data_IF_359776528426
#
_entry.id   IF_359776528426
#
_cell.length_a   1.000
_cell.length_b   1.000
_cell.length_c   1.000
_cell.angle_alpha   90.00
_cell.angle_beta   90.00
_cell.angle_gamma   90.00
#
_symmetry.space_group_name_H-M   'P 1'
#
loop_
_entity.id
_entity.type
_entity.pdbx_description
1 polymer ?
#
# COMPACT_ATOMS: atom_id res chain seq x y z
N UNK A 1 49.86 -29.53 44.12
CA UNK A 1 49.45 -30.11 42.80
C UNK A 1 48.57 -28.92 41.91
N UNK A 2 49.34 -28.72 41.22
CA UNK A 2 48.81 -27.38 39.94
C UNK A 2 47.54 -27.99 39.30
N UNK A 3 46.83 -26.44 39.03
CA UNK A 3 46.03 -26.85 37.38
C UNK A 3 44.89 -25.59 37.84
N UNK A 4 45.48 -24.41 37.83
CA UNK A 4 44.58 -23.46 37.72
C UNK A 4 44.57 -22.93 35.91
N UNK A 5 43.06 -23.07 35.35
CA UNK A 5 42.34 -23.53 34.88
C UNK A 5 42.65 -21.96 34.07
N UNK A 6 42.88 -21.48 32.64
CA UNK A 6 43.24 -20.19 31.96
C UNK A 6 42.05 -20.47 30.89
N UNK A 7 41.11 -19.84 31.22
CA UNK A 7 39.59 -19.82 30.21
C UNK A 7 40.22 -18.19 29.29
N UNK A 8 40.93 -18.50 28.09
CA UNK A 8 40.95 -17.62 27.45
C UNK A 8 39.30 -16.80 26.44
N UNK A 9 39.13 -15.92 27.22
CA UNK A 9 37.71 -15.71 25.58
C UNK A 9 37.94 -15.30 24.47
N UNK A 10 38.07 -16.14 23.63
CA UNK A 10 38.44 -15.09 22.06
C UNK A 10 37.14 -14.97 21.87
N UNK A 11 36.91 -13.77 21.74
CA UNK A 11 36.24 -12.93 20.63
C UNK A 11 35.91 -13.38 19.62
N UNK A 12 34.54 -13.94 19.35
CA UNK A 12 34.18 -14.39 17.78
C UNK A 12 33.14 -13.26 16.96
N UNK A 13 34.16 -12.35 16.26
CA UNK A 13 33.47 -11.22 15.52
C UNK A 13 32.64 -12.16 14.26
N UNK A 14 31.51 -12.52 14.96
CA UNK A 14 30.88 -12.50 13.58
C UNK A 14 30.18 -11.60 12.33
N UNK A 15 30.91 -10.90 11.33
CA UNK A 15 30.79 -9.98 10.69
C UNK A 15 29.53 -10.89 9.92
N UNK A 16 28.53 -10.78 9.98
CA UNK A 16 27.42 -10.91 9.32
C UNK A 16 27.21 -10.22 8.10
N UNK A 17 27.73 -11.04 7.39
CA UNK A 17 28.33 -10.53 5.71
C UNK A 17 26.17 -10.95 5.18
N UNK A 18 25.59 -9.81 5.02
CA UNK A 18 24.32 -10.04 4.64
C UNK A 18 24.38 -10.40 3.05
N UNK A 19 23.61 -11.79 3.31
CA UNK A 19 23.08 -12.53 1.75
C UNK A 19 22.32 -11.56 1.16
N UNK A 20 22.59 -10.33 0.26
CA UNK A 20 22.02 -10.44 -0.49
C UNK A 20 20.72 -11.17 -1.57
N UNK A 21 19.94 -11.88 -1.18
CA UNK A 21 19.35 -12.43 -2.03
C UNK A 21 19.16 -11.40 -3.39
N UNK A 22 19.76 -11.68 -4.29
CA UNK A 22 20.06 -11.03 -5.36
C UNK A 22 18.72 -12.18 -6.16
N UNK A 23 17.28 -12.30 -6.08
CA UNK A 23 16.64 -13.09 -6.65
C UNK A 23 17.08 -12.58 -8.41
N UNK A 24 17.43 -13.90 -8.35
CA UNK A 24 17.70 -13.72 -10.41
C UNK A 24 15.87 -13.13 -10.59
N UNK A 25 16.10 -12.31 -11.69
CA UNK A 25 14.95 -12.33 -12.42
C UNK A 25 14.11 -12.96 -12.42
N UNK A 26 13.20 -13.65 -12.48
CA UNK A 26 11.92 -14.28 -12.86
C UNK A 26 11.96 -13.70 -14.09
N UNK A 27 12.23 -14.60 -15.39
CA UNK A 27 12.13 -14.56 -16.81
C UNK A 27 10.73 -13.68 -16.77
N UNK A 28 10.68 -12.47 -16.83
CA UNK A 28 9.37 -11.67 -17.21
C UNK A 28 9.12 -12.11 -18.30
N UNK A 29 7.91 -12.48 -18.77
CA UNK A 29 6.88 -13.01 -20.14
C UNK A 29 7.80 -11.61 -20.57
N UNK A 30 7.91 -11.33 -21.81
CA UNK A 30 8.42 -10.34 -23.03
C UNK A 30 7.19 -9.58 -23.12
N UNK A 31 6.98 -9.06 -22.44
CA UNK A 31 6.02 -8.06 -22.47
C UNK A 31 5.67 -6.28 -23.45
N UNK A 32 4.91 -6.55 -25.00
CA UNK A 32 5.50 -5.79 -25.32
C UNK A 32 4.12 -4.54 -24.81
N UNK A 33 4.71 -3.27 -25.56
CA UNK A 33 3.50 -2.14 -25.52
C UNK A 33 2.97 -2.18 -26.45
N UNK A 34 1.81 -2.13 -26.76
CA UNK A 34 0.67 -2.10 -27.82
C UNK A 34 -0.41 -1.15 -28.06
N UNK A 35 -0.24 -0.30 -27.21
CA UNK A 35 -1.08 0.95 -27.48
C UNK A 35 -0.54 2.04 -26.38
N UNK A 36 -1.33 3.04 -26.66
CA UNK A 36 -1.11 4.05 -25.00
C UNK A 36 -2.28 5.17 -25.55
N UNK A 37 -2.59 6.25 -24.84
CA UNK A 37 -3.61 7.25 -24.49
C UNK A 37 -3.77 7.76 -23.69
N UNK A 38 -4.81 8.65 -23.49
CA UNK A 38 -4.87 9.85 -22.51
C UNK A 38 -6.14 9.16 -21.99
N UNK A 39 -5.99 9.80 -20.01
CA UNK A 39 -6.82 8.85 -19.05
C UNK A 39 -7.04 10.08 -18.42
N UNK A 40 -8.46 10.47 -17.69
CA UNK A 40 -7.90 11.75 -16.74
C UNK A 40 -7.40 11.75 -15.94
N UNK A 41 -6.41 12.86 -15.69
CA UNK A 41 -5.54 12.88 -14.87
C UNK A 41 -4.18 12.23 -15.27
N UNK A 42 -4.11 11.71 -16.65
CA UNK A 42 -3.22 11.54 -17.62
C UNK A 42 -3.12 10.28 -18.44
N UNK A 43 -2.34 9.37 -18.06
CA UNK A 43 -2.32 8.17 -19.48
C UNK A 43 -2.49 6.88 -19.08
N UNK A 44 -3.00 6.11 -20.05
CA UNK A 44 -2.60 4.65 -19.78
C UNK A 44 -1.99 3.73 -21.10
N UNK A 45 -1.64 2.84 -20.90
CA UNK A 45 -0.64 2.33 -21.38
C UNK A 45 -1.53 0.65 -21.66
N UNK A 46 -1.66 0.30 -22.29
CA UNK A 46 -1.90 -1.33 -22.65
C UNK A 46 -0.61 -1.78 -23.10
N UNK A 47 0.24 -3.06 -22.51
CA UNK A 47 1.12 -4.51 -22.80
C UNK A 47 0.46 -5.58 -22.96
N UNK A 48 1.03 -6.67 -23.68
CA UNK A 48 0.32 -7.48 -24.06
C UNK A 48 1.89 -8.58 -23.52
N UNK A 49 1.68 -9.39 -22.30
CA UNK A 49 2.19 -10.21 -22.36
C UNK A 49 1.83 -11.72 -22.53
N UNK A 50 3.16 -12.33 -22.65
CA UNK A 50 2.32 -13.99 -23.01
C UNK A 50 2.48 -14.50 -21.25
N UNK A 51 0.69 -15.15 -21.00
CA UNK A 51 0.25 -16.09 -19.96
C UNK A 51 -1.14 -14.74 -19.99
N UNK A 52 -0.83 -13.29 -19.05
CA UNK A 52 -2.94 -12.50 -18.92
C UNK A 52 -2.89 -12.10 -19.75
N UNK A 53 -2.17 -12.17 -21.04
CA UNK A 53 -2.93 -11.41 -22.49
C UNK A 53 -2.40 -9.61 -21.84
N UNK A 54 -3.64 -8.86 -22.72
CA UNK A 54 -3.77 -7.23 -22.14
C UNK A 54 -3.41 -6.87 -21.38
N UNK A 55 -2.93 -6.17 -20.82
CA UNK A 55 -3.08 -5.75 -19.00
C UNK A 55 -2.66 -4.11 -19.47
N UNK A 56 -3.70 -3.31 -19.08
CA UNK A 56 -3.53 -1.92 -18.56
C UNK A 56 -2.97 -1.46 -17.74
N UNK A 57 -2.25 -0.58 -17.87
CA UNK A 57 -1.86 0.54 -16.42
C UNK A 57 -2.05 2.05 -16.82
N UNK A 58 -2.04 2.17 -15.09
CA UNK A 58 -2.33 4.19 -15.54
C UNK A 58 -1.40 4.55 -14.75
N UNK A 59 -0.67 6.15 -15.32
CA UNK A 59 -0.23 6.86 -14.80
C UNK A 59 0.03 8.47 -14.98
N UNK A 60 0.42 9.32 -14.50
CA UNK A 60 0.59 10.88 -14.78
C UNK A 60 1.13 10.75 -15.91
N UNK A 61 2.19 9.91 -15.55
CA UNK A 61 3.09 9.81 -17.31
C UNK A 61 2.97 8.76 -17.83
N UNK A 62 3.40 8.48 -19.54
CA UNK A 62 3.44 7.55 -19.82
C UNK A 62 4.85 6.72 -19.42
N UNK A 63 5.55 6.87 -19.06
CA UNK A 63 6.34 6.06 -18.16
C UNK A 63 5.71 5.52 -17.22
N UNK A 64 4.80 6.37 -16.41
CA UNK A 64 4.49 5.66 -15.17
C UNK A 64 3.44 4.92 -15.37
N UNK A 65 2.84 5.14 -16.55
CA UNK A 65 1.63 4.10 -16.80
C UNK A 65 2.21 3.27 -17.41
N UNK A 66 3.25 2.86 -18.04
CA UNK A 66 4.22 1.75 -18.02
C UNK A 66 4.67 0.41 -17.57
N UNK A 67 5.43 1.74 -16.47
CA UNK A 67 5.91 0.72 -15.18
C UNK A 67 4.93 0.62 -14.27
N UNK A 68 4.00 0.88 -14.50
CA UNK A 68 1.97 0.49 -13.56
C UNK A 68 1.86 -0.83 -14.39
N UNK A 69 1.42 -0.63 -15.84
CA UNK A 69 1.40 -1.84 -16.31
C UNK A 69 2.23 -3.72 -16.19
N UNK A 70 3.33 -2.97 -16.23
CA UNK A 70 4.48 -4.09 -15.55
C UNK A 70 4.44 -4.60 -14.30
N UNK A 71 4.38 -3.79 -13.32
CA UNK A 71 3.90 -4.22 -11.95
C UNK A 71 2.59 -4.73 -12.23
N UNK A 72 1.65 -4.78 -12.36
CA UNK A 72 0.48 -5.41 -12.67
C UNK A 72 0.84 -6.64 -13.53
N UNK A 73 1.69 -7.43 -14.30
CA UNK A 73 1.94 -8.10 -14.79
C UNK A 73 2.32 -9.46 -13.22
N UNK A 74 3.62 -8.71 -12.71
CA UNK A 74 4.29 -9.05 -11.64
C UNK A 74 3.36 -10.09 -10.65
N UNK A 75 2.30 -8.98 -10.37
CA UNK A 75 1.41 -9.70 -9.79
C UNK A 75 0.93 -10.71 -10.45
N UNK A 76 0.80 -11.11 -11.66
CA UNK A 76 -0.03 -12.56 -12.29
C UNK A 76 1.24 -13.56 -12.25
N UNK A 77 2.54 -13.12 -11.98
CA UNK A 77 3.85 -13.65 -11.47
C UNK A 77 4.04 -14.48 -10.50
N UNK A 78 3.18 -13.43 -9.33
CA UNK A 78 3.62 -13.71 -8.18
C UNK A 78 2.48 -14.73 -7.33
N UNK A 79 1.25 -14.65 -7.75
CA UNK A 79 -0.30 -15.10 -7.15
C UNK A 79 -0.72 -15.88 -8.27
N UNK A 80 -0.65 -15.67 -9.68
CA UNK A 80 -1.03 -16.44 -10.74
C UNK A 80 -2.52 -16.11 -10.70
N UNK A 81 -2.81 -14.27 -10.67
CA UNK A 81 -4.24 -13.94 -10.67
C UNK A 81 -3.64 -12.49 -11.99
N UNK A 82 -4.22 -12.37 -12.75
CA UNK A 82 -4.01 -11.17 -13.64
C UNK A 82 -4.35 -9.52 -13.02
N UNK A 83 -3.91 -9.37 -13.26
CA UNK A 83 -4.83 -7.57 -12.65
C UNK A 83 -4.89 -6.86 -13.59
N UNK A 84 -5.69 -5.74 -14.29
CA UNK A 84 -5.48 -5.30 -15.28
C UNK A 84 -6.43 -4.19 -14.90
N UNK A 85 -5.96 -2.51 -15.27
CA UNK A 85 -6.60 -1.18 -15.15
C UNK A 85 -7.64 -1.16 -15.81
N UNK A 86 -8.99 -0.98 -15.13
CA UNK A 86 -10.13 -0.99 -15.79
C UNK A 86 -10.88 0.93 -15.76
N UNK A 87 -10.22 1.90 -15.31
CA UNK A 87 -11.11 3.05 -15.40
C UNK A 87 -10.59 3.95 -14.19
N UNK A 88 -10.79 5.44 -14.72
CA UNK A 88 -9.86 6.31 -13.51
C UNK A 88 -11.39 7.34 -13.60
N UNK A 89 -11.25 8.32 -12.18
CA UNK A 89 -11.94 9.40 -11.83
C UNK A 89 -11.52 10.03 -10.87
N UNK A 90 -11.56 11.22 -11.04
CA UNK A 90 -11.45 12.16 -9.66
C UNK A 90 -12.15 12.33 -8.45
N UNK A 91 -11.49 12.38 -7.50
CA UNK A 91 -12.12 12.19 -6.19
C UNK A 91 -11.95 13.45 -5.44
N UNK A 92 -12.11 13.61 -4.30
CA UNK A 92 -11.84 14.66 -3.28
C UNK A 92 -10.44 14.79 -3.16
N UNK A 93 -9.52 15.96 -3.58
CA UNK A 93 -8.26 15.63 -3.12
C UNK A 93 -7.46 14.83 -4.43
N UNK A 94 -7.77 14.49 -4.89
CA UNK A 94 -7.33 13.88 -6.34
C UNK A 94 -7.41 12.90 -7.49
N UNK A 95 -7.12 11.16 -7.37
CA UNK A 95 -7.72 10.73 -8.29
C UNK A 95 -7.98 9.16 -7.71
N UNK A 96 -8.95 8.23 -8.61
CA UNK A 96 -9.43 6.98 -8.22
C UNK A 96 -8.73 6.40 -9.35
N UNK A 97 -8.08 5.28 -8.89
CA UNK A 97 -8.16 4.23 -9.95
C UNK A 97 -8.96 2.52 -9.73
N UNK A 98 -9.48 2.20 -10.57
CA UNK A 98 -9.73 0.66 -10.37
C UNK A 98 -9.29 0.11 -11.42
N UNK A 99 -8.86 -1.29 -10.83
CA UNK A 99 -8.01 -2.16 -11.39
C UNK A 99 -9.10 -3.36 -10.79
N UNK A 100 -9.07 -4.33 -12.34
CA UNK A 100 -10.08 -5.62 -12.29
C UNK A 100 -8.72 -6.46 -11.95
N UNK A 101 -9.11 -7.76 -11.38
CA UNK A 101 -8.31 -8.83 -11.10
C UNK A 101 -9.27 -9.96 -10.97
N UNK A 102 -8.42 -10.99 -11.80
CA UNK A 102 -9.11 -12.35 -12.26
C UNK A 102 -8.79 -13.23 -10.70
N UNK A 103 -10.38 -13.12 -10.13
CA UNK A 103 -10.78 -14.53 -9.22
C UNK A 103 -10.96 -13.43 -7.99
N UNK A 104 -10.95 -12.20 -8.28
CA UNK A 104 -11.48 -11.23 -6.79
C UNK A 104 -11.82 -9.72 -7.18
N UNK A 105 -11.94 -9.63 -8.36
CA UNK A 105 -13.40 -8.60 -8.72
C UNK A 105 -12.15 -7.51 -8.62
N UNK A 106 -12.59 -6.44 -8.49
CA UNK A 106 -12.55 -4.77 -8.57
C UNK A 106 -11.82 -4.53 -7.37
N UNK A 107 -10.91 -3.92 -7.39
CA UNK A 107 -9.84 -2.99 -6.17
C UNK A 107 -9.71 -1.52 -6.82
N UNK A 108 -10.13 -0.83 -5.78
CA UNK A 108 -10.06 1.00 -6.19
C UNK A 108 -8.74 1.40 -5.00
N UNK A 109 -7.73 2.08 -5.95
CA UNK A 109 -6.51 2.94 -4.93
C UNK A 109 -6.93 4.44 -5.35
N UNK A 110 -6.68 4.87 -4.60
CA UNK A 110 -6.61 6.64 -4.49
C UNK A 110 -5.46 7.35 -4.26
N UNK A 111 -5.58 8.42 -4.92
CA UNK A 111 -3.74 9.20 -4.46
C UNK A 111 -4.23 10.38 -5.50
N UNK A 112 -3.28 11.06 -4.96
CA UNK A 112 -3.31 12.83 -5.03
C UNK A 112 -2.95 12.90 -6.38
N UNK A 113 -2.21 12.37 -6.82
CA UNK A 113 -2.15 11.82 -8.53
C UNK A 113 -2.14 10.92 -9.19
N UNK A 114 -2.70 10.66 -10.46
CA UNK A 114 -2.83 9.91 -11.31
C UNK A 114 -2.05 7.82 -10.88
N UNK A 115 -0.34 8.80 -10.79
CA UNK A 115 0.16 7.78 -10.45
C UNK A 115 0.19 6.93 -8.85
N UNK A 116 -0.02 7.71 -7.89
CA UNK A 116 -0.34 7.29 -7.03
C UNK A 116 -1.67 6.58 -6.94
N UNK A 117 -2.74 6.91 -7.30
CA UNK A 117 -3.52 5.90 -7.39
C UNK A 117 -3.58 4.79 -7.80
N UNK A 118 -2.96 4.43 -8.99
CA UNK A 118 -2.62 3.51 -9.59
C UNK A 118 -1.71 2.27 -8.88
N UNK A 119 -0.57 3.21 -8.32
CA UNK A 119 0.21 2.41 -7.13
C UNK A 119 -0.63 1.88 -5.85
N UNK A 120 -1.13 2.51 -4.83
CA UNK A 120 -2.18 2.02 -4.28
C UNK A 120 -3.44 0.71 -4.87
N UNK A 121 -4.04 1.11 -5.94
CA UNK A 121 -4.86 -0.18 -6.34
C UNK A 121 -4.14 -1.37 -6.14
N UNK A 122 -2.74 -1.18 -6.77
CA UNK A 122 -1.56 -2.41 -7.31
C UNK A 122 -1.16 -2.89 -6.07
N UNK A 123 -1.13 -1.96 -4.72
CA UNK A 123 -0.15 -2.73 -3.63
C UNK A 123 -1.77 -3.30 -3.03
N UNK A 124 -2.91 -2.50 -2.98
CA UNK A 124 -4.00 -3.49 -2.50
C UNK A 124 -4.03 -4.73 -2.93
N UNK A 125 -3.97 -4.76 -4.58
CA UNK A 125 -4.31 -5.97 -5.19
C UNK A 125 -3.09 -7.41 -4.71
N UNK A 126 -1.66 -6.51 -4.00
CA UNK A 126 -0.87 -7.34 -3.60
C UNK A 126 -0.89 -7.92 -1.86
N UNK A 127 -1.63 -6.88 -1.64
CA UNK A 127 -1.94 -7.17 -0.09
C UNK A 127 -2.93 -8.50 0.04
N UNK A 128 -3.96 -8.43 -1.32
CA UNK A 128 -4.77 -9.43 -1.35
C UNK A 128 -4.07 -10.58 -1.57
N UNK A 129 -3.35 -10.81 -2.62
CA UNK A 129 -2.02 -12.08 -2.84
C UNK A 129 -1.33 -12.28 -1.58
N UNK A 130 -0.85 -11.70 -0.59
CA UNK A 130 -0.31 -11.97 0.37
C UNK A 130 -1.14 -12.54 2.03
N UNK A 131 -2.58 -11.62 1.46
CA UNK A 131 -3.24 -12.07 3.19
C UNK A 131 -4.40 -13.26 2.68
N UNK A 132 -4.75 -13.15 1.33
CA UNK A 132 -6.12 -13.95 0.80
C UNK A 132 -7.34 -12.67 1.44
N UNK A 133 -7.14 -11.82 2.04
CA UNK A 133 -8.27 -10.58 1.98
C UNK A 133 -8.08 -9.74 0.96
N UNK A 134 -9.65 -9.49 0.41
CA UNK A 134 -9.85 -8.56 -0.81
C UNK A 134 -10.20 -7.19 -0.23
N UNK A 135 -9.41 -6.39 0.00
CA UNK A 135 -9.67 -4.49 0.37
C UNK A 135 -9.47 -4.01 -0.76
N UNK A 136 -10.47 -2.81 -0.67
CA UNK A 136 -10.93 -2.07 -1.79
C UNK A 136 -11.38 -0.88 -0.95
N UNK A 137 -10.95 0.17 -2.02
CA UNK A 137 -11.19 2.01 -1.49
C UNK A 137 -12.54 1.73 -2.36
N UNK A 138 -13.37 2.64 -0.56
CA UNK A 138 -14.74 2.69 -0.83
C UNK A 138 -14.99 4.16 -0.97
N UNK A 139 -13.99 4.96 -0.31
CA UNK A 139 -14.31 6.74 -0.33
C UNK A 139 -13.11 7.27 0.46
N UNK A 140 -13.09 9.32 -0.06
CA UNK A 140 -12.40 10.17 0.46
C UNK A 140 -13.10 11.08 1.16
N UNK A 141 -12.59 11.72 1.77
CA UNK A 141 -13.40 12.92 2.28
C UNK A 141 -11.74 13.48 2.80
N UNK A 142 -11.85 14.95 2.76
CA UNK A 142 -11.62 16.55 3.46
C UNK A 142 -11.66 16.39 5.36
N UNK A 143 -10.47 16.28 5.59
CA UNK A 143 -10.49 16.19 7.38
C UNK A 143 -9.75 17.31 7.89
N UNK A 144 -9.68 17.76 9.29
CA UNK A 144 -8.70 18.54 9.84
C UNK A 144 -7.69 18.37 9.44
N UNK A 145 -6.82 19.39 8.83
CA UNK A 145 -5.13 19.02 8.46
C UNK A 145 -4.97 18.41 7.19
N UNK A 146 -5.87 17.81 6.77
CA UNK A 146 -5.72 17.02 5.59
C UNK A 146 -7.31 16.28 4.82
N UNK A 147 -6.58 14.54 4.51
CA UNK A 147 -7.88 13.95 4.29
C UNK A 147 -7.85 12.77 4.85
N UNK A 148 -8.75 11.63 4.82
CA UNK A 148 -9.38 10.49 5.04
C UNK A 148 -9.51 9.92 3.67
N UNK A 149 -8.93 8.70 3.94
CA UNK A 149 -9.27 7.66 2.97
C UNK A 149 -10.02 6.18 3.79
N UNK A 150 -11.39 5.88 3.18
CA UNK A 150 -11.46 4.63 3.67
C UNK A 150 -11.62 3.08 2.95
N UNK A 151 -10.94 2.23 3.40
CA UNK A 151 -10.58 1.36 2.56
C UNK A 151 -11.91 0.16 3.54
N UNK A 152 -12.53 -0.50 2.44
CA UNK A 152 -12.96 -1.83 3.17
C UNK A 152 -12.58 -3.46 2.95
N UNK A 153 -12.66 -4.56 4.15
CA UNK A 153 -11.92 -5.37 3.50
C UNK A 153 -12.68 -6.83 4.22
N UNK A 154 -12.44 -7.69 2.98
CA UNK A 154 -13.75 -9.03 3.56
C UNK A 154 -13.05 -9.44 4.89
N UNK A 155 -14.01 -9.99 5.86
CA UNK A 155 -13.54 -10.68 6.98
C UNK A 155 -13.17 -9.59 8.38
N UNK A 156 -13.12 -8.18 7.52
CA UNK A 156 -13.30 -7.44 8.92
C UNK A 156 -13.49 -5.41 8.57
N UNK A 157 -14.16 -5.36 7.72
CA UNK A 157 -15.08 -4.24 8.18
C UNK A 157 -14.18 -2.86 7.49
N UNK A 158 -14.19 -1.80 7.98
CA UNK A 158 -14.16 -0.49 7.24
C UNK A 158 -12.67 0.04 7.85
N UNK A 159 -12.00 0.26 6.74
CA UNK A 159 -10.37 0.66 7.73
C UNK A 159 -10.43 2.56 7.04
N UNK A 160 -10.16 3.06 8.12
CA UNK A 160 -9.62 4.78 8.09
C UNK A 160 -8.57 5.13 8.22
N UNK A 161 -7.73 5.27 7.09
CA UNK A 161 -7.00 6.16 7.11
C UNK A 161 -6.66 7.63 7.09
N UNK A 162 -5.67 8.35 7.81
CA UNK A 162 -5.59 9.55 8.06
C UNK A 162 -4.46 10.50 6.93
N UNK A 163 -4.18 11.38 6.23
CA UNK A 163 -2.62 12.08 6.08
C UNK A 163 -3.20 13.39 5.38
N UNK A 164 -1.94 13.97 5.62
CA UNK A 164 -2.16 15.55 5.17
C UNK A 164 -2.02 15.70 3.28
N UNK A 165 -2.02 14.89 2.51
CA UNK A 165 -2.12 14.29 1.19
C UNK A 165 -3.40 13.02 0.99
N UNK A 166 -3.97 12.87 0.09
CA UNK A 166 -4.58 11.77 -0.52
C UNK A 166 -4.24 10.91 -0.54
N UNK A 167 -2.60 10.94 -1.05
CA UNK A 167 -1.81 9.67 -1.17
C UNK A 167 -1.57 9.53 0.34
N UNK A 168 -0.92 9.88 1.30
CA UNK A 168 -0.83 10.04 2.59
C UNK A 168 -1.78 9.12 3.39
N UNK A 169 -3.06 9.56 3.35
CA UNK A 169 -4.09 9.35 3.74
C UNK A 169 -4.66 7.46 2.74
N UNK A 170 -4.21 7.64 2.00
CA UNK A 170 -4.47 5.88 1.49
C UNK A 170 -3.18 5.30 1.78
N UNK A 171 -1.83 5.71 1.70
CA UNK A 171 -1.11 5.04 2.57
C UNK A 171 -1.19 4.45 3.62
N UNK A 172 -1.70 5.23 4.37
CA UNK A 172 -2.22 5.09 6.28
C UNK A 172 -3.04 3.84 6.27
N UNK A 173 -4.07 4.11 5.36
CA UNK A 173 -5.58 3.16 5.41
C UNK A 173 -4.92 1.40 4.95
N UNK A 174 -3.93 1.57 4.00
CA UNK A 174 -3.13 0.41 3.58
C UNK A 174 -2.33 -0.20 4.58
N UNK A 175 -1.77 0.79 5.51
CA UNK A 175 -0.43 0.23 6.76
C UNK A 175 -1.18 -0.22 7.65
N UNK A 176 -2.80 0.25 8.48
CA UNK A 176 -3.56 -0.25 9.05
C UNK A 176 -3.72 -1.74 8.67
N UNK A 177 -4.40 -2.10 7.36
CA UNK A 177 -4.48 -3.18 7.10
C UNK A 177 -3.35 -3.95 6.76
N UNK A 178 -2.15 -3.78 6.72
CA UNK A 178 -0.98 -4.92 6.87
C UNK A 178 -0.75 -4.80 8.74
N UNK A 179 -1.10 -4.17 9.30
CA UNK A 179 -0.93 -4.00 11.11
C UNK A 179 -1.91 -5.10 11.21
N UNK A 180 -3.21 -5.16 11.18
CA UNK A 180 -3.97 -6.10 11.03
C UNK A 180 -4.03 -7.36 10.78
N UNK A 181 -3.11 -7.98 9.95
CA UNK A 181 -2.85 -8.46 9.33
C UNK A 181 -1.57 -9.77 9.64
N UNK A 182 -0.49 -8.56 10.60
CA UNK A 182 0.33 -9.14 11.01
C UNK A 182 -0.27 -9.51 12.87
N UNK A 183 -0.88 -8.48 13.51
CA UNK A 183 -1.26 -9.03 15.16
C UNK A 183 -2.51 -9.21 15.16
N UNK A 184 -3.21 -9.45 13.90
CA UNK A 184 -5.19 -9.79 14.00
C UNK A 184 -5.56 -8.64 14.92
N UNK A 185 -4.98 -7.31 15.34
CA UNK A 185 -5.65 -6.23 16.04
C UNK A 185 -6.03 -5.40 15.06
N UNK A 186 -7.55 -4.84 14.59
CA UNK A 186 -8.12 -4.12 13.91
C UNK A 186 -7.96 -2.90 13.77
N UNK A 187 -7.50 -1.47 13.81
CA UNK A 187 -7.41 -0.25 13.82
C UNK A 187 -7.87 0.92 13.12
N UNK A 188 -9.15 0.95 13.29
CA UNK A 188 -9.25 2.10 12.09
C UNK A 188 -9.45 3.66 12.80
N UNK A 189 -9.19 4.82 11.64
CA UNK A 189 -9.50 6.12 12.36
C UNK A 189 -10.71 6.21 12.26
N UNK A 190 -10.77 6.75 13.91
CA UNK A 190 -11.96 7.50 14.42
C UNK A 190 -12.06 8.87 14.21
N UNK A 191 -11.16 10.04 14.35
CA UNK A 191 -11.30 10.84 14.58
C UNK A 191 -9.70 12.06 14.41
N UNK A 192 -9.78 13.53 14.33
CA UNK A 192 -8.86 13.94 14.11
C UNK A 192 -9.04 15.18 14.69
N UNK A 193 -8.03 16.12 15.40
CA UNK A 193 -7.79 17.45 16.04
C UNK A 193 -6.51 17.98 15.93
N UNK A 194 -6.88 19.73 16.03
CA UNK A 194 -5.50 20.78 16.49
C UNK A 194 -5.51 20.71 17.52
N UNK A 195 -4.29 20.36 18.04
CA UNK A 195 -3.46 20.65 18.87
C UNK A 195 -2.69 21.37 18.84
N UNK A 196 -2.08 22.46 20.00
CA UNK A 196 -0.43 23.28 19.45
C UNK A 196 0.51 22.67 19.07
N UNK A 197 0.47 23.46 17.75
CA UNK A 197 2.06 23.21 17.29
C UNK A 197 1.73 22.01 16.16
N UNK A 198 0.61 21.34 15.72
CA UNK A 198 0.13 20.42 14.98
C UNK A 198 -1.24 19.83 15.16
N UNK A 199 -1.53 18.75 15.16
CA UNK A 199 -2.48 17.97 14.46
C UNK A 199 -2.63 16.51 15.66
N UNK A 200 -3.49 16.00 15.81
CA UNK A 200 -4.00 14.80 16.77
C UNK A 200 -4.61 13.63 15.69
N UNK A 201 -4.50 12.26 16.22
CA UNK A 201 -5.51 11.56 15.33
C UNK A 201 -5.94 10.25 16.48
N UNK A 202 -6.99 9.99 16.64
CA UNK A 202 -7.66 8.76 17.58
C UNK A 202 -7.47 7.58 16.48
N UNK A 203 -6.70 6.58 16.70
CA UNK A 203 -7.78 5.13 16.05
C UNK A 203 -8.08 4.40 17.00
N UNK A 204 -9.21 3.82 16.71
CA UNK A 204 -10.15 3.04 17.49
C UNK A 204 -9.51 1.35 17.50
N UNK A 205 -9.09 0.60 18.01
CA UNK A 205 -8.34 -0.59 17.83
C UNK A 205 -9.27 -1.61 18.89
N UNK A 206 -9.59 -2.80 17.90
CA UNK A 206 -10.48 -3.90 19.14
C UNK A 206 -9.57 -4.57 19.93
N UNK A 207 -8.57 -4.70 20.20
CA UNK A 207 -7.59 -5.33 21.37
C UNK A 207 -7.15 -3.79 21.66
N UNK A 208 -7.48 -2.85 22.55
CA UNK A 208 -6.74 -2.03 23.05
C UNK A 208 -7.64 -0.37 23.35
N UNK A 209 -8.91 -0.63 22.63
CA UNK A 209 -9.44 0.46 22.98
C UNK A 209 -9.01 1.94 21.76
N UNK A 210 -8.88 3.08 22.30
CA UNK A 210 -8.64 4.41 21.49
C UNK A 210 -6.84 4.60 21.98
N UNK A 211 -6.19 4.40 20.54
CA UNK A 211 -4.89 5.11 20.54
C UNK A 211 -4.81 6.21 19.58
N UNK A 212 -4.22 7.36 20.76
CA UNK A 212 -3.57 8.62 20.48
C UNK A 212 -2.57 8.89 19.58
N UNK A 213 -2.02 9.54 18.06
CA UNK A 213 -0.64 9.89 17.60
C UNK A 213 -1.06 11.14 17.85
N UNK A 214 -0.11 12.60 18.51
CA UNK A 214 0.22 13.44 17.60
C UNK A 214 1.67 13.92 17.24
N UNK A 215 1.57 15.26 16.26
CA UNK A 215 2.67 15.24 15.12
C UNK A 215 2.15 17.06 14.29
N UNK A 216 3.03 17.57 13.88
CA UNK A 216 3.63 18.78 13.33
C UNK A 216 2.60 18.72 12.00
N UNK A 217 2.26 17.48 11.62
CA UNK A 217 1.83 17.25 10.55
C UNK A 217 0.86 16.11 10.78
N UNK A 218 -0.50 16.03 10.16
CA UNK A 218 -1.85 15.29 10.29
C UNK A 218 -1.32 13.60 9.78
N UNK A 219 -0.09 13.43 9.17
CA UNK A 219 0.58 12.48 8.49
C UNK A 219 0.94 11.77 9.25
N UNK A 220 2.34 12.63 10.41
CA UNK A 220 2.96 12.49 11.52
C UNK A 220 1.85 12.02 12.84
N UNK A 221 1.24 12.85 12.80
CA UNK A 221 0.34 12.19 14.20
C UNK A 221 -0.59 11.00 13.50
N UNK A 222 -1.16 10.50 12.35
CA UNK A 222 -1.45 9.41 11.85
C UNK A 222 -0.12 7.72 12.19
N UNK A 223 0.62 8.35 11.73
CA UNK A 223 2.11 7.50 11.84
C UNK A 223 2.23 6.88 13.39
N UNK A 224 2.03 8.00 14.15
CA UNK A 224 2.37 7.83 15.49
C UNK A 224 1.34 7.35 16.43
N UNK A 225 -0.06 7.29 16.12
CA UNK A 225 -1.06 6.74 16.24
C UNK A 225 -1.26 5.54 15.99
N UNK A 226 -0.80 5.02 14.51
CA UNK A 226 -0.06 3.79 14.35
C UNK A 226 1.09 2.87 14.92
N UNK A 227 1.63 3.23 15.09
CA UNK A 227 3.10 3.17 15.73
C UNK A 227 2.96 2.68 17.02
N UNK A 228 1.42 3.47 17.98
CA UNK A 228 1.46 2.99 19.04
C UNK A 228 0.46 2.15 19.72
N UNK A 229 -0.21 1.45 18.51
CA UNK A 229 -1.09 0.93 18.58
C UNK A 229 -0.69 -1.07 17.71
N UNK A 230 0.64 -0.62 17.67
CA UNK A 230 0.94 -2.13 17.04
C UNK A 230 2.53 -2.39 18.30
#
# INVERSE_FOLDING_TARGET
MTRALRATATALLLTLTGLAFIAAPASAAACDTRSSGTARGGYYVTIYCSGPGFIDGYGSTLTAANTNALLLNQLYVNYGNSCDGRSTSTTTGGYAVTIHCSGGGFIVGFGSILTDAAENARLLADTRGRTGNTCDGRSTSTTTGGYAVTIHCSGGGFIVGFGSTLTDAAEEARQLVLLRAATGNTCDGRSTYTVSGGYGVTLHCTSGGFVDGVGSTLTGAAVNARLAAG
#
